data_IF_796979943839
#
_entry.id   IF_796979943839
#
_cell.length_a   1.000
_cell.length_b   1.000
_cell.length_c   1.000
_cell.angle_alpha   90.00
_cell.angle_beta   90.00
_cell.angle_gamma   90.00
#
_symmetry.space_group_name_H-M   'P 1'
#
loop_
_entity.id
_entity.type
_entity.pdbx_description
1 polymer ?
#
# COMPACT_ATOMS: atom_id res chain seq x y z
N UNK A 1 -29.42 -16.99 9.69
CA UNK A 1 -28.00 -16.70 10.77
C UNK A 1 -27.29 -15.81 10.65
N UNK A 2 -27.11 -14.52 11.21
CA UNK A 2 -26.38 -13.11 10.83
C UNK A 2 -24.96 -12.96 10.49
N UNK A 3 -24.77 -12.59 9.15
CA UNK A 3 -23.50 -12.32 8.89
C UNK A 3 -23.57 -10.89 9.27
N UNK A 4 -22.70 -10.96 10.61
CA UNK A 4 -23.01 -8.95 11.21
C UNK A 4 -21.53 -8.93 10.36
N UNK A 5 -21.24 -8.36 9.41
CA UNK A 5 -20.06 -7.73 9.09
C UNK A 5 -19.76 -6.55 9.60
N UNK A 6 -18.80 -6.83 10.94
CA UNK A 6 -18.47 -6.38 11.94
C UNK A 6 -17.30 -4.92 11.31
N UNK A 7 -18.38 -4.21 11.14
CA UNK A 7 -17.82 -2.87 10.56
C UNK A 7 -15.93 -2.78 11.52
N UNK A 8 -14.88 -3.45 10.53
CA UNK A 8 -13.49 -2.95 11.16
C UNK A 8 -13.29 -1.96 11.94
N UNK A 9 -12.54 -1.41 13.35
CA UNK A 9 -12.66 -0.73 14.09
C UNK A 9 -10.95 -0.05 13.33
N UNK A 10 -10.72 1.56 13.52
CA UNK A 10 -9.68 2.27 13.47
C UNK A 10 -8.32 0.64 13.79
N UNK A 11 -8.88 0.27 15.24
CA UNK A 11 -7.37 -0.58 15.94
C UNK A 11 -7.44 -1.86 14.96
N UNK A 12 -8.37 -2.43 14.26
CA UNK A 12 -8.34 -3.61 13.53
C UNK A 12 -7.80 -3.10 12.25
N UNK A 13 -7.83 -2.09 11.64
CA UNK A 13 -7.24 -1.57 10.50
C UNK A 13 -5.87 -1.32 10.50
N UNK A 14 -5.93 -0.58 11.54
CA UNK A 14 -4.18 -0.29 12.08
C UNK A 14 -3.42 -1.71 12.31
N UNK A 15 -3.92 -2.86 13.04
CA UNK A 15 -3.11 -3.62 13.29
C UNK A 15 -2.69 -4.55 11.89
N UNK A 16 -3.85 -4.30 10.73
CA UNK A 16 -3.80 -5.12 9.80
C UNK A 16 -2.50 -4.77 9.02
N UNK A 17 -2.58 -2.98 9.10
CA UNK A 17 -1.66 -2.17 8.18
C UNK A 17 -0.10 -2.29 8.90
N UNK A 18 0.43 -2.48 10.09
CA UNK A 18 1.09 -2.58 10.52
C UNK A 18 1.77 -4.00 10.40
N UNK A 19 1.24 -5.16 10.37
CA UNK A 19 1.04 -6.47 10.09
C UNK A 19 1.49 -6.72 8.52
N UNK A 20 1.15 -6.23 7.60
CA UNK A 20 1.88 -6.32 6.10
C UNK A 20 2.69 -5.71 5.66
N UNK A 21 3.05 -4.42 6.51
CA UNK A 21 4.17 -3.56 6.71
C UNK A 21 5.36 -4.23 7.27
N UNK A 22 5.15 -4.95 8.11
CA UNK A 22 6.34 -5.33 8.98
C UNK A 22 6.74 -6.98 8.25
N UNK A 23 6.38 -6.96 6.74
CA UNK A 23 7.05 -8.36 5.76
C UNK A 23 8.45 -8.37 5.34
N UNK A 24 8.78 -9.55 4.44
CA UNK A 24 10.12 -9.11 4.13
C UNK A 24 10.91 -8.14 3.51
N UNK A 25 10.23 -6.91 3.33
CA UNK A 25 10.81 -5.57 2.75
C UNK A 25 11.47 -4.87 4.06
N UNK A 26 10.95 -5.20 5.45
CA UNK A 26 11.76 -5.10 6.10
C UNK A 26 13.25 -5.41 6.51
N UNK A 27 13.19 -6.54 6.05
CA UNK A 27 14.63 -7.41 6.20
C UNK A 27 15.60 -6.60 5.59
N UNK A 28 15.24 -6.19 4.56
CA UNK A 28 16.44 -5.67 3.98
C UNK A 28 16.96 -4.13 3.66
N UNK A 29 15.97 -3.66 4.79
CA UNK A 29 15.97 -2.15 5.64
C UNK A 29 17.12 -1.86 6.01
N UNK A 30 17.81 -2.64 6.83
CA UNK A 30 18.90 -1.99 7.61
C UNK A 30 20.26 -2.07 6.98
N UNK A 31 20.45 -3.12 5.98
CA UNK A 31 21.58 -3.01 4.85
C UNK A 31 21.09 -1.74 3.99
N UNK A 32 20.05 -1.58 3.00
CA UNK A 32 19.93 -0.42 2.54
C UNK A 32 19.80 0.94 3.21
N UNK A 33 20.19 1.57 4.71
CA UNK A 33 20.40 2.44 5.66
C UNK A 33 21.99 2.37 5.67
N UNK A 34 22.46 0.64 6.57
CA UNK A 34 23.77 0.90 6.28
C UNK A 34 24.61 1.64 5.02
N UNK A 35 23.84 1.12 3.76
CA UNK A 35 24.59 2.29 2.31
C UNK A 35 24.21 3.79 2.50
N UNK A 36 23.32 3.92 2.58
CA UNK A 36 22.85 5.53 3.03
C UNK A 36 23.54 6.25 4.03
N UNK A 37 24.22 5.39 5.03
CA UNK A 37 24.65 5.96 6.36
C UNK A 37 23.59 6.50 7.46
N UNK A 38 24.22 7.22 8.55
CA UNK A 38 23.35 7.29 9.76
C UNK A 38 22.06 8.10 9.75
N UNK A 39 22.67 9.03 9.21
CA UNK A 39 21.64 10.36 8.92
C UNK A 39 20.91 10.52 7.62
N UNK A 40 21.54 9.90 6.81
CA UNK A 40 20.90 9.84 5.21
C UNK A 40 19.17 8.78 5.17
N UNK A 41 19.82 7.48 5.50
CA UNK A 41 18.88 6.65 6.00
C UNK A 41 17.62 6.97 6.52
N UNK A 42 17.67 7.58 7.88
CA UNK A 42 16.78 7.81 8.52
C UNK A 42 15.93 8.84 7.62
N UNK A 43 16.26 9.83 7.48
CA UNK A 43 15.62 11.29 6.27
C UNK A 43 15.01 10.60 5.30
N UNK A 44 15.70 9.48 4.56
CA UNK A 44 14.88 9.00 3.50
C UNK A 44 13.88 7.94 4.02
N UNK A 45 13.79 7.21 4.65
CA UNK A 45 12.71 6.51 5.28
C UNK A 45 11.73 7.44 6.02
N UNK A 46 11.87 8.93 6.48
CA UNK A 46 10.94 9.74 7.21
C UNK A 46 9.90 10.36 5.77
N UNK A 47 11.32 10.19 4.97
CA UNK A 47 10.65 11.60 3.68
C UNK A 47 9.69 10.25 2.50
N UNK A 48 10.10 9.01 2.66
CA UNK A 48 8.88 7.84 2.11
C UNK A 48 7.61 7.77 2.89
N UNK A 49 7.54 7.43 4.59
CA UNK A 49 6.67 7.80 5.33
C UNK A 49 6.34 8.68 4.75
N UNK A 50 6.23 9.87 4.86
CA UNK A 50 5.41 10.79 4.25
C UNK A 50 4.72 11.08 2.73
N UNK A 51 5.43 10.55 2.01
CA UNK A 51 4.53 10.21 0.54
C UNK A 51 3.94 9.01 0.79
N UNK A 52 4.30 7.75 1.12
CA UNK A 52 3.12 6.80 1.60
C UNK A 52 1.85 7.34 2.22
N UNK A 53 2.24 8.30 3.63
CA UNK A 53 0.50 8.75 3.97
C UNK A 53 0.05 9.47 3.60
N UNK A 54 0.58 10.45 2.36
CA UNK A 54 -0.22 11.22 1.29
C UNK A 54 -0.69 10.78 0.68
N UNK A 55 -0.36 9.43 0.21
CA UNK A 55 -0.70 9.02 -1.10
C UNK A 55 -2.08 7.44 -0.32
N UNK A 56 -2.09 7.26 0.47
CA UNK A 56 -2.89 6.59 1.18
C UNK A 56 -4.04 7.53 1.56
N UNK A 57 -4.18 8.94 2.09
CA UNK A 57 -5.01 9.47 2.46
C UNK A 57 -5.74 9.98 0.70
N UNK A 58 -5.19 9.66 0.00
CA UNK A 58 -5.95 10.10 -1.41
C UNK A 58 -6.48 9.05 -2.07
N UNK A 59 -5.86 8.01 -1.26
CA UNK A 59 -6.66 6.63 -2.19
C UNK A 59 -7.92 6.64 -0.72
N UNK A 60 -8.18 6.73 0.35
CA UNK A 60 -8.84 6.94 0.94
C UNK A 60 -10.38 8.35 0.58
N UNK A 61 -10.05 9.23 0.17
CA UNK A 61 -10.54 10.05 -0.20
C UNK A 61 -10.85 9.35 -1.44
N UNK A 62 -10.33 8.98 -2.29
CA UNK A 62 -10.97 8.93 -4.00
C UNK A 62 -11.90 7.45 -3.57
N UNK A 63 -12.37 6.83 -2.34
CA UNK A 63 -12.33 5.54 -2.24
C UNK A 63 -14.30 5.86 -2.49
N UNK A 64 -14.86 6.83 -2.33
CA UNK A 64 -16.16 7.43 -2.30
C UNK A 64 -16.30 8.89 -3.65
N UNK A 65 -17.45 8.25 -4.53
CA UNK A 65 -17.40 9.33 -5.50
C UNK A 65 -18.99 9.84 -5.43
N UNK A 66 -19.16 10.71 -5.56
CA UNK A 66 -18.61 11.64 -6.39
C UNK A 66 -17.62 12.76 -4.90
N UNK A 67 -18.49 12.75 -3.50
CA UNK A 67 -17.88 13.50 -2.57
C UNK A 67 -17.63 12.52 -1.43
N UNK A 68 -16.09 12.59 -0.59
CA UNK A 68 -15.52 11.73 0.18
C UNK A 68 -16.16 11.26 1.11
N UNK A 69 -17.08 12.44 1.56
CA UNK A 69 -18.49 12.08 2.75
C UNK A 69 -19.38 11.57 2.57
N UNK A 70 -19.89 11.83 1.33
CA UNK A 70 -21.81 11.38 1.06
C UNK A 70 -21.35 10.53 -0.40
N UNK A 71 -20.49 10.10 -0.96
CA UNK A 71 -20.39 9.51 -2.33
C UNK A 71 -21.33 8.09 -1.97
N UNK A 72 -22.01 7.88 -3.19
CA UNK A 72 -23.13 6.83 -3.41
C UNK A 72 -22.62 5.83 -3.93
N UNK A 73 -21.43 6.20 -4.69
CA UNK A 73 -20.36 4.69 -5.07
C UNK A 73 -19.20 5.02 -4.70
N UNK A 74 -18.94 3.54 -3.82
CA UNK A 74 -17.72 2.99 -3.36
C UNK A 74 -16.96 2.28 -4.45
N UNK A 75 -15.77 2.74 -4.32
CA UNK A 75 -14.75 1.81 -5.58
C UNK A 75 -14.03 1.15 -4.90
N UNK A 76 -14.35 -0.15 -4.55
CA UNK A 76 -13.60 -0.89 -3.89
C UNK A 76 -12.40 -1.27 -3.99
N UNK A 77 -12.18 -0.95 -5.84
CA UNK A 77 -10.68 -1.77 -6.99
C UNK A 77 -10.22 -0.12 -6.86
N UNK A 78 -8.66 0.10 -6.31
CA UNK A 78 -8.35 0.76 -7.20
C UNK A 78 -7.94 1.49 -8.61
N UNK A 79 -8.46 0.56 -9.19
CA UNK A 79 -8.80 1.13 -10.69
C UNK A 79 -10.02 1.07 -11.08
N UNK A 80 -10.70 1.11 -10.10
CA UNK A 80 -12.30 1.92 -10.82
C UNK A 80 -12.31 3.23 -9.94
N UNK A 81 -11.28 3.55 -8.82
CA UNK A 81 -11.50 4.46 -8.34
C UNK A 81 -10.63 5.47 -9.47
N UNK A 82 -9.49 4.81 -10.13
CA UNK A 82 -8.34 5.74 -11.23
C UNK A 82 -9.42 5.79 -12.24
N UNK A 83 -10.67 4.89 -12.65
CA UNK A 83 -11.49 5.18 -13.80
C UNK A 83 -12.36 6.01 -13.58
N UNK A 84 -12.95 6.33 -12.64
CA UNK A 84 -13.92 7.63 -11.88
C UNK A 84 -13.37 8.88 -11.87
N UNK A 85 -11.74 9.28 -11.45
CA UNK A 85 -11.17 10.56 -11.12
C UNK A 85 -10.35 10.97 -12.25
N UNK A 86 -9.96 9.93 -13.04
CA UNK A 86 -8.52 9.71 -14.07
C UNK A 86 -9.33 9.33 -15.38
N UNK A 87 -8.53 9.45 -16.61
CA UNK A 87 -8.86 9.08 -18.04
C UNK A 87 -8.23 7.88 -17.97
N UNK A 88 -8.56 7.18 -18.72
CA UNK A 88 -8.35 5.42 -19.49
C UNK A 88 -6.92 5.00 -19.53
N UNK A 89 -6.02 5.90 -19.64
CA UNK A 89 -4.47 5.88 -20.40
C UNK A 89 -3.77 5.90 -18.84
N UNK A 90 -4.25 6.46 -17.86
CA UNK A 90 -4.11 6.61 -16.28
C UNK A 90 -4.35 5.37 -15.41
N UNK A 91 -5.15 4.69 -15.80
CA UNK A 91 -5.75 3.44 -15.50
C UNK A 91 -4.40 2.47 -16.00
N UNK A 92 -4.37 2.79 -17.02
CA UNK A 92 -3.33 1.11 -17.84
C UNK A 92 -1.88 2.13 -17.44
N UNK A 93 -1.33 2.97 -17.02
CA UNK A 93 -0.12 3.17 -16.54
C UNK A 93 -0.29 2.76 -14.73
N UNK A 94 -1.45 2.85 -14.26
CA UNK A 94 -1.06 2.25 -12.96
C UNK A 94 -1.44 1.06 -12.55
N UNK A 95 -2.56 0.07 -13.75
CA UNK A 95 -2.73 -0.73 -13.85
C UNK A 95 -1.27 -1.77 -14.13
N UNK A 96 0.05 -1.42 -14.99
CA UNK A 96 0.94 -1.46 -15.18
C UNK A 96 1.66 -1.74 -14.09
N UNK A 97 1.60 -0.13 -13.08
CA UNK A 97 2.66 0.14 -11.77
C UNK A 97 2.03 -1.35 -10.68
N UNK A 98 1.32 -1.63 -11.02
CA UNK A 98 0.19 -2.73 -9.72
C UNK A 98 0.61 -3.64 -9.85
N UNK A 99 1.19 -4.21 -11.00
CA UNK A 99 1.19 -5.49 -11.65
C UNK A 99 2.72 -5.86 -11.44
N UNK A 100 3.71 -4.84 -11.66
CA UNK A 100 5.14 -4.67 -11.12
C UNK A 100 5.25 -4.89 -10.10
N UNK A 101 4.57 -4.39 -9.34
CA UNK A 101 4.57 -4.00 -7.85
C UNK A 101 3.88 -5.67 -6.96
N UNK A 102 3.12 -6.21 -7.72
CA UNK A 102 2.54 -7.61 -7.03
C UNK A 102 3.82 -8.44 -7.91
N UNK A 103 4.59 -8.24 -8.80
CA UNK A 103 5.63 -9.53 -9.33
C UNK A 103 6.88 -8.81 -8.40
N UNK A 104 7.24 -7.88 -7.72
CA UNK A 104 8.27 -7.64 -7.42
C UNK A 104 7.67 -8.37 -6.34
N UNK A 105 7.30 -8.32 -5.35
CA UNK A 105 6.72 -8.85 -4.02
C UNK A 105 6.09 -10.05 -4.06
N UNK A 106 5.85 -11.17 -4.47
CA UNK A 106 5.88 -11.97 -5.16
C UNK A 106 7.68 -12.85 -5.37
N UNK A 107 8.47 -12.07 -6.09
CA UNK A 107 9.81 -12.56 -6.04
C UNK A 107 10.38 -12.23 -4.98
N UNK A 108 9.93 -11.21 -4.32
CA UNK A 108 10.72 -10.96 -3.20
C UNK A 108 10.11 -11.57 -1.95
N UNK A 109 9.14 -11.89 -1.82
CA UNK A 109 8.38 -13.05 -0.68
C UNK A 109 9.20 -14.74 -1.48
N UNK A 110 9.54 -15.13 -2.27
CA UNK A 110 9.92 -16.48 -2.60
C UNK A 110 11.35 -16.22 -2.37
N UNK A 111 12.06 -15.17 -2.42
CA UNK A 111 13.55 -15.49 -2.29
C UNK A 111 14.08 -15.28 -0.95
N UNK A 112 12.91 -14.98 0.01
CA UNK A 112 12.81 -14.81 1.72
C UNK A 112 12.37 -16.15 1.76
N UNK A 113 11.31 -16.54 1.38
CA UNK A 113 10.99 -17.93 1.91
C UNK A 113 12.34 -19.20 1.38
N UNK A 114 12.83 -18.77 0.83
CA UNK A 114 13.72 -19.73 0.07
C UNK A 114 15.28 -19.99 0.84
N UNK A 115 15.67 -18.57 1.49
CA UNK A 115 16.64 -17.98 2.52
C UNK A 115 16.35 -18.14 3.98
N UNK A 116 15.10 -18.44 3.85
CA UNK A 116 14.41 -19.29 5.27
C UNK A 116 14.56 -20.34 5.13
N UNK A 117 14.41 -21.19 4.85
CA UNK A 117 15.07 -22.79 4.08
C UNK A 117 16.26 -23.38 4.23
N UNK A 118 17.22 -22.53 4.32
CA UNK A 118 18.48 -22.74 4.22
C UNK A 118 19.23 -22.54 6.02
#
# INVERSE_FOLDING_TARGET
MHAAWTAGTVWTATSHIVAVVAGSGVLALPWTVAQLGWVLGPLVLVGFSCVTYYTSALLADCYRYPDPVHGAVVNRQYVDAVRCYLDRKYVVLCGCAQYVNLWATLVGYTITASASMM
#
